data_IF_475816473706
#
_entry.id   IF_475816473706
#
_cell.length_a   1.000
_cell.length_b   1.000
_cell.length_c   1.000
_cell.angle_alpha   90.00
_cell.angle_beta   90.00
_cell.angle_gamma   90.00
#
_symmetry.space_group_name_H-M   'P 1'
#
loop_
_entity.id
_entity.type
_entity.pdbx_description
1 polymer ?
#
# COMPACT_ATOMS: atom_id res chain seq x y z
N UNK A 1 -32.97 -44.00 -37.82
CA UNK A 1 -32.11 -42.64 -38.09
C UNK A 1 -32.22 -42.36 -36.67
N UNK A 2 -31.13 -42.49 -36.61
CA UNK A 2 -30.36 -41.42 -35.10
C UNK A 2 -30.30 -39.96 -35.47
N UNK A 3 -31.06 -39.05 -35.13
CA UNK A 3 -30.84 -37.91 -34.90
C UNK A 3 -29.67 -37.40 -33.89
N UNK A 4 -28.58 -36.96 -34.22
CA UNK A 4 -27.26 -36.39 -33.53
C UNK A 4 -27.96 -34.75 -33.67
N UNK A 5 -27.89 -34.27 -32.18
CA UNK A 5 -28.50 -33.10 -31.85
C UNK A 5 -26.75 -32.56 -31.28
N UNK A 6 -26.40 -31.25 -32.26
CA UNK A 6 -24.90 -30.91 -31.81
C UNK A 6 -25.38 -29.68 -30.56
N UNK A 7 -24.85 -29.88 -29.44
CA UNK A 7 -25.07 -28.60 -28.17
C UNK A 7 -23.62 -28.10 -28.80
N UNK A 8 -24.08 -26.82 -28.95
CA UNK A 8 -22.94 -25.56 -29.16
C UNK A 8 -22.73 -24.82 -27.66
N UNK A 9 -21.02 -25.18 -27.80
CA UNK A 9 -20.77 -24.00 -26.31
C UNK A 9 -20.77 -22.86 -26.25
N UNK A 10 -21.43 -22.18 -24.91
CA UNK A 10 -21.11 -20.80 -25.35
C UNK A 10 -19.56 -20.70 -24.27
N UNK A 11 -18.57 -19.66 -25.45
CA UNK A 11 -17.34 -19.45 -24.78
C UNK A 11 -17.67 -18.54 -23.83
N UNK A 12 -17.49 -18.23 -22.33
CA UNK A 12 -17.92 -16.96 -21.95
C UNK A 12 -16.53 -16.40 -21.71
N UNK A 13 -16.82 -15.03 -22.05
CA UNK A 13 -15.94 -14.04 -21.99
C UNK A 13 -15.51 -13.32 -20.91
N UNK A 14 -14.18 -14.03 -20.55
CA UNK A 14 -13.75 -14.06 -19.46
C UNK A 14 -13.48 -12.61 -19.38
N UNK A 15 -14.41 -11.45 -18.20
CA UNK A 15 -14.27 -10.26 -17.73
C UNK A 15 -12.99 -9.78 -16.79
N UNK A 16 -11.68 -8.78 -17.67
CA UNK A 16 -10.61 -8.77 -17.31
C UNK A 16 -11.57 -8.00 -15.52
N UNK A 17 -10.64 -8.33 -14.45
CA UNK A 17 -10.73 -8.39 -13.07
C UNK A 17 -10.71 -6.59 -12.94
N UNK A 18 -10.86 -5.73 -12.28
CA UNK A 18 -11.01 -4.14 -12.11
C UNK A 18 -9.02 -4.60 -11.39
N UNK A 19 -8.45 -3.68 -11.59
CA UNK A 19 -7.01 -3.54 -11.26
C UNK A 19 -7.17 -2.76 -9.85
N UNK A 20 -6.32 -3.40 -8.80
CA UNK A 20 -7.05 -2.95 -7.43
C UNK A 20 -6.03 -1.57 -7.72
N UNK A 21 -7.10 -0.37 -6.89
CA UNK A 21 -6.55 0.93 -6.88
C UNK A 21 -5.11 1.22 -6.28
N UNK A 22 -4.04 1.70 -7.12
CA UNK A 22 -2.49 2.30 -6.73
C UNK A 22 -2.88 2.60 -5.33
N UNK A 23 -1.66 2.43 -4.45
CA UNK A 23 -1.20 2.94 -3.38
C UNK A 23 -1.00 3.76 -3.09
N UNK A 24 -1.70 4.95 -2.56
CA UNK A 24 -1.75 6.56 -2.40
C UNK A 24 -0.52 6.94 -1.42
N UNK A 25 0.16 7.87 -2.82
CA UNK A 25 1.64 8.23 -2.11
C UNK A 25 1.72 8.97 -0.61
N UNK A 26 3.34 8.38 0.27
CA UNK A 26 3.64 8.07 1.11
C UNK A 26 3.81 9.99 1.20
N UNK A 27 3.32 10.69 2.66
CA UNK A 27 4.72 11.84 2.51
C UNK A 27 5.23 11.70 3.27
N UNK A 28 6.88 12.29 3.18
CA UNK A 28 7.99 12.11 3.26
C UNK A 28 8.27 13.42 4.28
N UNK A 29 9.14 13.75 5.74
CA UNK A 29 9.22 14.30 6.33
C UNK A 29 10.41 14.34 6.93
N UNK A 30 11.82 15.41 6.79
CA UNK A 30 12.89 15.19 7.29
C UNK A 30 12.40 15.62 8.89
N UNK A 31 13.40 15.05 10.00
CA UNK A 31 12.90 15.08 11.42
C UNK A 31 14.22 15.91 11.76
N UNK A 32 13.60 17.39 12.33
CA UNK A 32 15.18 18.05 12.73
C UNK A 32 14.79 18.14 14.98
N UNK A 33 16.26 17.52 15.19
CA UNK A 33 16.57 17.24 16.94
C UNK A 33 17.56 18.29 17.10
N UNK A 34 17.42 19.03 17.98
CA UNK A 34 18.36 20.39 18.25
C UNK A 34 19.01 20.87 16.95
N UNK A 35 18.17 21.56 16.27
CA UNK A 35 19.01 22.08 14.43
C UNK A 35 19.42 21.14 13.95
N UNK A 36 19.84 20.07 13.97
CA UNK A 36 20.55 18.89 13.24
C UNK A 36 19.48 18.07 12.51
N UNK A 37 19.36 17.88 10.92
CA UNK A 37 18.62 16.87 10.70
C UNK A 37 19.03 14.95 11.57
N UNK A 38 18.19 14.96 11.99
CA UNK A 38 17.63 13.86 12.67
C UNK A 38 17.86 12.77 11.62
N UNK A 39 16.86 12.53 10.96
CA UNK A 39 16.26 11.69 10.44
C UNK A 39 15.17 11.80 9.29
N UNK A 40 14.41 10.60 8.94
CA UNK A 40 13.40 10.77 7.94
C UNK A 40 12.57 10.32 8.57
N UNK A 41 10.93 10.58 8.96
CA UNK A 41 9.37 10.01 8.86
C UNK A 41 8.88 10.29 7.62
N UNK A 42 8.04 8.70 7.29
CA UNK A 42 7.53 8.68 6.52
C UNK A 42 5.64 8.36 7.21
N UNK A 43 4.72 8.76 6.09
CA UNK A 43 3.18 8.64 6.76
C UNK A 43 2.76 8.54 5.60
N UNK A 44 1.88 7.15 5.72
CA UNK A 44 1.17 6.33 4.84
C UNK A 44 -0.32 6.23 5.23
N UNK A 45 -1.41 6.93 4.67
CA UNK A 45 -2.96 6.21 4.81
C UNK A 45 -2.97 5.44 4.54
N UNK A 46 -2.97 4.47 5.14
CA UNK A 46 -3.57 2.80 4.95
C UNK A 46 -5.22 2.71 4.52
N UNK A 47 -6.03 3.36 5.46
CA UNK A 47 -7.30 3.01 5.06
C UNK A 47 -8.46 5.05 5.41
N UNK A 48 -9.55 5.03 5.10
CA UNK A 48 -9.90 6.45 5.55
C UNK A 48 -9.72 6.75 6.67
N UNK A 49 -9.82 5.73 8.33
CA UNK A 49 -9.76 6.14 9.58
C UNK A 49 -7.99 5.48 10.13
N UNK A 50 -7.22 5.83 8.76
CA UNK A 50 -5.93 5.24 9.83
C UNK A 50 -4.79 5.45 9.00
N UNK A 51 -3.39 5.94 9.81
CA UNK A 51 -2.07 5.73 9.35
C UNK A 51 -1.24 5.05 9.91
N UNK A 52 -0.73 4.69 9.38
CA UNK A 52 0.97 4.16 9.54
C UNK A 52 2.10 5.11 9.53
N UNK A 53 3.01 5.32 10.37
CA UNK A 53 4.05 6.39 10.13
C UNK A 53 5.21 5.66 10.91
N UNK A 54 6.30 5.73 9.73
CA UNK A 54 7.64 4.68 10.13
C UNK A 54 8.68 6.17 10.36
N UNK A 55 9.63 6.11 10.97
CA UNK A 55 10.57 7.16 11.59
C UNK A 55 11.85 6.26 11.65
N UNK A 56 12.62 6.77 10.89
CA UNK A 56 14.14 5.63 10.88
C UNK A 56 15.23 7.33 11.23
N UNK A 57 15.97 7.24 13.02
CA UNK A 57 17.01 7.76 13.09
C UNK A 57 18.21 7.78 12.41
N UNK A 58 18.99 8.87 11.64
CA UNK A 58 19.67 9.12 10.95
C UNK A 58 20.88 8.93 11.46
N UNK A 59 21.36 8.14 12.30
CA UNK A 59 23.14 7.89 12.72
C UNK A 59 23.86 6.32 12.46
N UNK A 60 24.24 6.58 10.94
CA UNK A 60 24.48 5.25 10.41
C UNK A 60 24.14 3.83 10.87
N UNK A 61 22.57 3.90 10.87
CA UNK A 61 21.74 2.52 11.43
C UNK A 61 21.92 2.38 12.91
N UNK A 62 22.38 2.82 13.48
CA UNK A 62 22.17 3.06 15.05
C UNK A 62 20.71 4.34 15.90
N UNK A 63 20.48 4.22 16.33
CA UNK A 63 18.95 4.65 17.11
C UNK A 63 17.87 4.19 17.28
N UNK A 64 16.93 5.03 17.37
CA UNK A 64 15.90 4.26 17.49
C UNK A 64 15.05 4.24 15.55
N UNK A 65 14.03 3.20 15.80
CA UNK A 65 13.16 3.14 14.70
C UNK A 65 11.88 2.82 15.58
N UNK A 66 11.27 3.76 14.67
CA UNK A 66 9.44 3.39 15.32
C UNK A 66 8.89 3.40 14.47
N UNK A 67 8.07 2.64 14.30
CA UNK A 67 6.95 2.15 13.50
C UNK A 67 5.33 2.07 14.20
N UNK A 68 4.42 3.46 14.17
CA UNK A 68 3.33 3.38 14.59
C UNK A 68 2.28 3.33 13.67
N UNK A 69 0.83 2.77 14.28
CA UNK A 69 -0.37 2.84 13.76
C UNK A 69 -1.05 3.42 14.23
N UNK A 70 -1.33 4.40 13.76
CA UNK A 70 -3.02 5.86 14.50
C UNK A 70 -4.57 5.21 14.07
N UNK A 71 -5.11 5.01 14.75
CA UNK A 71 -6.74 4.87 14.65
C UNK A 71 -7.50 6.02 15.07
N UNK A 72 -8.32 6.85 14.12
CA UNK A 72 -9.37 7.54 14.51
C UNK A 72 -10.53 6.83 14.77
#
# INVERSE_FOLDING_TARGET
MIAVTAFTSMAGVAGAAPEPPAPAPAAAFTVILGGAQAGTMTVRVTCAAAYRIHFEYNDRGRGPRLDSTIRL
#
